data_IF_137515604045
#
_entry.id   IF_137515604045
#
_cell.length_a   1.000
_cell.length_b   1.000
_cell.length_c   1.000
_cell.angle_alpha   90.00
_cell.angle_beta   90.00
_cell.angle_gamma   90.00
#
_symmetry.space_group_name_H-M   'P 1'
#
loop_
_entity.id
_entity.type
_entity.pdbx_description
1 polymer ?
#
# COMPACT_ATOMS: atom_id res chain seq x y z
N UNK A 1 -9.65 -28.47 26.37
CA UNK A 1 -7.91 -28.26 26.16
C UNK A 1 -7.96 -27.42 24.27
N UNK A 2 -8.22 -28.66 23.44
CA UNK A 2 -8.13 -28.33 22.20
C UNK A 2 -8.91 -27.59 21.46
N UNK A 3 -10.35 -26.86 22.13
CA UNK A 3 -10.92 -26.36 21.75
C UNK A 3 -10.61 -24.73 22.18
N UNK A 4 -10.05 -24.74 23.37
CA UNK A 4 -9.60 -23.29 23.76
C UNK A 4 -8.12 -22.83 23.27
N UNK A 5 -7.15 -23.81 23.13
CA UNK A 5 -6.30 -23.65 22.33
C UNK A 5 -6.34 -22.74 21.08
N UNK A 6 -7.62 -23.10 20.47
CA UNK A 6 -7.90 -22.86 19.05
C UNK A 6 -8.05 -21.31 19.27
N UNK A 7 -9.15 -21.16 20.30
CA UNK A 7 -9.78 -19.59 20.51
C UNK A 7 -8.61 -18.80 21.44
N UNK A 8 -7.80 -18.73 22.45
CA UNK A 8 -6.57 -18.44 22.17
C UNK A 8 -5.74 -17.85 20.91
N UNK A 9 -5.22 -18.80 19.99
CA UNK A 9 -4.89 -18.72 19.28
C UNK A 9 -5.23 -18.02 18.23
N UNK A 10 -6.81 -17.85 17.99
CA UNK A 10 -7.66 -16.77 16.69
C UNK A 10 -7.73 -15.63 17.78
N UNK A 11 -8.00 -15.49 19.05
CA UNK A 11 -8.41 -14.28 19.94
C UNK A 11 -6.46 -13.09 19.83
N UNK A 12 -5.50 -14.02 19.88
CA UNK A 12 -3.85 -13.54 19.26
C UNK A 12 -3.79 -13.10 17.82
N UNK A 13 -4.27 -13.88 16.99
CA UNK A 13 -4.43 -13.61 15.70
C UNK A 13 -5.18 -12.07 15.44
N UNK A 14 -6.06 -11.83 15.86
CA UNK A 14 -7.37 -10.73 15.90
C UNK A 14 -6.23 -9.69 17.01
N UNK A 15 -5.73 -9.84 17.87
CA UNK A 15 -5.18 -8.52 18.64
C UNK A 15 -3.86 -8.23 17.84
N UNK A 16 -3.30 -9.39 17.57
CA UNK A 16 -1.99 -8.45 16.57
C UNK A 16 -2.42 -7.77 15.10
N UNK A 17 -3.31 -8.41 14.65
CA UNK A 17 -3.63 -7.92 13.48
C UNK A 17 -4.40 -6.27 14.05
N UNK A 18 -5.62 -6.36 14.33
CA UNK A 18 -5.56 -4.84 15.17
C UNK A 18 -4.60 -4.04 15.66
N UNK A 19 -3.13 -4.36 15.98
CA UNK A 19 -2.26 -3.60 16.12
C UNK A 19 -1.50 -2.92 15.21
N UNK A 20 -1.24 -3.85 13.73
CA UNK A 20 -0.57 -3.60 13.07
C UNK A 20 -2.02 -2.49 12.49
N UNK A 21 -3.24 -2.98 12.31
CA UNK A 21 -4.26 -1.77 11.83
C UNK A 21 -4.39 -0.69 12.38
N UNK A 22 -3.66 -0.29 13.49
CA UNK A 22 -3.81 0.94 14.60
C UNK A 22 -2.48 1.91 13.82
N UNK A 23 -1.17 0.80 13.83
CA UNK A 23 -0.35 1.48 13.49
C UNK A 23 -0.06 2.26 12.19
N UNK A 24 -0.78 1.46 11.25
CA UNK A 24 -1.08 1.92 9.76
C UNK A 24 -2.08 3.16 9.95
N UNK A 25 -2.91 3.19 10.74
CA UNK A 25 -3.98 4.32 10.54
C UNK A 25 -3.44 5.60 11.40
N UNK A 26 -2.51 5.32 12.38
CA UNK A 26 -1.39 6.00 12.91
C UNK A 26 -0.84 7.59 12.27
N UNK A 27 -0.01 6.58 11.21
CA UNK A 27 0.66 6.80 10.04
C UNK A 27 -0.11 7.60 9.44
N UNK A 28 -1.09 7.44 8.92
CA UNK A 28 -2.14 7.94 7.97
C UNK A 28 -2.81 8.80 8.63
N UNK A 29 -2.91 8.60 9.74
CA UNK A 29 -3.52 10.50 10.20
C UNK A 29 -2.29 11.16 10.32
N UNK A 30 -0.91 11.00 10.87
CA UNK A 30 0.30 11.61 10.98
C UNK A 30 0.50 12.58 9.52
N UNK A 31 0.50 11.42 8.62
CA UNK A 31 0.50 12.42 6.89
C UNK A 31 -0.52 13.37 6.93
N UNK A 32 -1.69 13.08 6.92
CA UNK A 32 -2.40 13.83 6.94
C UNK A 32 -2.74 15.22 7.98
N UNK A 33 -2.27 14.78 8.92
CA UNK A 33 -1.78 16.17 9.92
C UNK A 33 -0.73 16.85 8.91
N UNK A 34 0.04 16.24 8.69
CA UNK A 34 1.11 16.82 8.05
C UNK A 34 1.03 18.07 6.65
N UNK A 35 0.02 17.35 5.84
CA UNK A 35 -0.26 18.17 4.79
C UNK A 35 -1.30 19.19 5.32
N UNK A 36 -2.63 18.91 6.16
CA UNK A 36 -3.22 19.77 6.64
C UNK A 36 -2.19 21.12 7.55
N UNK A 37 -1.60 20.56 7.84
CA UNK A 37 -0.52 22.00 8.71
C UNK A 37 0.47 22.73 7.20
N UNK A 38 0.97 21.61 6.34
CA UNK A 38 1.17 22.34 5.13
C UNK A 38 0.41 23.43 4.60
N UNK A 39 -0.67 23.00 4.23
CA UNK A 39 -1.67 23.68 3.57
C UNK A 39 -2.10 25.31 4.47
N UNK A 40 -2.10 25.50 5.76
CA UNK A 40 -2.20 26.72 6.23
C UNK A 40 -1.44 26.85 6.76
N UNK A 41 0.10 27.04 6.52
CA UNK A 41 1.42 27.65 6.65
C UNK A 41 1.10 29.25 7.20
N UNK A 42 0.85 29.86 5.79
CA UNK A 42 0.28 31.35 5.74
C UNK A 42 -0.24 31.63 6.94
N UNK A 43 -1.83 30.99 7.53
CA UNK A 43 -2.83 31.59 8.35
C UNK A 43 -1.74 31.09 9.40
N UNK A 44 -1.41 30.32 10.01
CA UNK A 44 -0.12 30.09 11.09
C UNK A 44 0.74 31.05 11.61
N UNK A 45 1.44 31.71 10.18
CA UNK A 45 2.31 32.76 10.05
C UNK A 45 1.64 33.65 9.91
N UNK A 46 0.46 34.28 9.65
CA UNK A 46 0.24 35.75 9.69
C UNK A 46 -0.59 35.52 11.57
N UNK A 47 -1.34 34.80 11.92
CA UNK A 47 -1.64 34.17 13.64
C UNK A 47 -0.12 34.97 14.16
N UNK A 48 1.07 33.86 14.15
CA UNK A 48 2.56 34.55 14.73
C UNK A 48 2.77 35.78 14.64
N UNK A 49 2.78 36.44 13.66
CA UNK A 49 3.03 37.85 13.08
C UNK A 49 2.50 39.02 13.50
N UNK A 50 0.77 38.53 14.33
CA UNK A 50 0.20 39.37 14.79
C UNK A 50 0.53 39.25 17.09
N UNK A 51 0.91 38.13 17.09
CA UNK A 51 1.79 37.92 18.34
C UNK A 51 1.39 36.44 19.02
N UNK A 52 1.09 35.58 18.52
CA UNK A 52 0.43 34.44 18.98
C UNK A 52 1.76 33.42 18.99
N UNK A 53 1.88 32.82 20.18
CA UNK A 53 2.84 32.67 20.82
C UNK A 53 3.30 31.08 19.92
N UNK A 54 4.55 30.22 19.37
CA UNK A 54 4.55 29.13 19.29
C UNK A 54 3.90 27.92 19.92
N UNK A 55 3.88 27.85 21.32
CA UNK A 55 2.95 26.89 21.98
C UNK A 55 1.64 27.32 21.98
N UNK A 56 0.87 28.16 21.91
CA UNK A 56 -0.75 28.31 21.17
C UNK A 56 -1.05 28.02 20.11
N UNK A 57 -0.16 27.87 18.64
CA UNK A 57 -0.35 27.30 17.30
C UNK A 57 -0.43 25.76 17.82
N UNK A 58 0.81 25.36 18.89
CA UNK A 58 0.84 23.72 19.12
C UNK A 58 -0.33 23.00 19.17
N UNK A 59 -0.95 24.04 20.73
CA UNK A 59 -1.94 23.76 21.45
C UNK A 59 -3.28 24.01 20.53
N UNK A 60 -3.60 25.04 19.75
CA UNK A 60 -4.74 24.86 18.88
C UNK A 60 -4.71 23.57 17.47
N UNK A 61 -3.66 23.84 17.21
CA UNK A 61 -3.69 22.06 16.22
C UNK A 61 -3.68 20.70 16.73
N UNK A 62 -3.29 20.24 18.50
CA UNK A 62 -3.58 19.40 19.57
C UNK A 62 -4.89 19.53 19.51
N UNK A 63 -5.83 20.79 19.66
CA UNK A 63 -7.46 20.95 20.30
C UNK A 63 -8.22 20.14 18.66
N UNK A 64 -7.61 20.94 17.24
CA UNK A 64 -8.46 20.02 16.46
C UNK A 64 -7.63 18.86 16.64
N UNK A 65 -6.88 17.49 16.00
CA UNK A 65 -6.61 16.61 16.55
C UNK A 65 -7.17 16.13 17.50
N UNK A 66 -7.68 16.59 18.74
CA UNK A 66 -8.76 16.13 20.25
C UNK A 66 -10.05 15.84 19.21
N UNK A 67 -10.45 17.04 18.78
CA UNK A 67 -11.92 16.85 18.08
C UNK A 67 -12.15 15.92 17.52
N UNK A 68 -11.14 16.41 16.03
CA UNK A 68 -11.08 15.01 15.45
C UNK A 68 -11.33 13.45 16.10
N UNK A 69 -10.83 12.93 16.75
CA UNK A 69 -10.06 12.15 17.38
C UNK A 69 -11.61 11.45 18.15
N UNK A 70 -12.34 12.57 19.71
CA UNK A 70 -13.14 12.28 20.02
C UNK A 70 -14.14 11.61 19.32
N UNK A 71 -14.93 13.01 17.78
CA UNK A 71 -15.57 12.16 17.17
C UNK A 71 -14.93 10.88 16.04
N UNK A 72 -13.85 10.96 15.55
CA UNK A 72 -13.97 9.70 15.04
C UNK A 72 -13.74 8.53 16.16
N UNK A 73 -13.63 8.49 17.21
CA UNK A 73 -13.91 7.34 18.17
C UNK A 73 -15.32 7.25 18.57
N UNK A 74 -16.00 8.01 18.41
CA UNK A 74 -17.85 8.02 18.70
C UNK A 74 -17.44 7.50 17.34
N UNK A 75 -17.89 7.43 16.00
CA UNK A 75 -18.81 6.70 15.02
C UNK A 75 -17.55 5.90 15.17
N UNK A 76 -16.18 5.38 15.18
CA UNK A 76 -15.92 4.55 14.87
C UNK A 76 -16.27 3.70 15.95
N UNK A 77 -16.48 3.78 17.00
CA UNK A 77 -17.32 2.72 18.44
C UNK A 77 -18.52 2.42 18.00
N UNK A 78 -19.07 3.45 17.40
CA UNK A 78 -20.80 2.90 17.09
C UNK A 78 -20.61 1.80 15.76
N UNK A 79 -19.68 2.16 15.06
CA UNK A 79 -19.56 1.34 13.63
C UNK A 79 -19.24 -0.28 14.27
N UNK A 80 -18.15 0.10 15.07
CA UNK A 80 -17.79 -1.31 15.84
C UNK A 80 -18.91 -2.52 16.28
N UNK A 81 -19.67 -1.64 17.14
CA UNK A 81 -21.12 -2.40 17.63
C UNK A 81 -21.82 -3.35 16.52
N UNK A 82 -21.83 -1.92 15.72
CA UNK A 82 -22.94 -2.43 14.54
C UNK A 82 -22.07 -3.57 13.80
N UNK A 83 -20.76 -3.62 13.12
CA UNK A 83 -20.28 -4.91 12.88
C UNK A 83 -20.30 -6.14 13.77
N UNK A 84 -20.03 -5.76 14.74
CA UNK A 84 -20.14 -6.68 16.06
C UNK A 84 -21.74 -7.20 15.95
N UNK A 85 -22.29 -6.79 15.86
CA UNK A 85 -23.91 -7.17 16.06
C UNK A 85 -24.49 -7.88 14.26
N UNK A 86 -23.67 -7.13 13.14
CA UNK A 86 -23.92 -7.71 11.90
C UNK A 86 -23.70 -9.36 11.82
N UNK A 87 -22.08 -9.26 12.32
CA UNK A 87 -21.41 -10.60 12.47
C UNK A 87 -21.97 -11.63 13.22
N UNK A 88 -22.71 -11.21 14.50
CA UNK A 88 -23.74 -12.40 14.95
C UNK A 88 -24.60 -12.65 14.43
N UNK A 89 -25.22 -11.69 13.83
CA UNK A 89 -26.43 -12.30 12.74
C UNK A 89 -26.00 -12.90 11.73
N UNK A 90 -25.17 -12.50 11.03
CA UNK A 90 -24.59 -13.52 9.76
C UNK A 90 -23.93 -14.90 10.38
N UNK A 91 -23.57 -15.11 11.66
CA UNK A 91 -23.37 -16.58 12.11
C UNK A 91 -24.39 -16.77 12.64
N UNK A 92 -25.19 -16.70 13.19
CA UNK A 92 -26.16 -17.38 13.53
C UNK A 92 -26.86 -17.77 12.47
N UNK A 93 -27.36 -17.14 11.19
CA UNK A 93 -28.04 -17.55 10.26
C UNK A 93 -27.67 -18.89 9.44
N UNK A 94 -26.36 -18.84 9.62
CA UNK A 94 -25.28 -20.32 9.15
C UNK A 94 -25.07 -21.35 9.92
N UNK A 95 -26.09 -21.19 11.23
CA UNK A 95 -26.47 -22.09 12.05
C UNK A 95 -24.23 -21.92 12.89
N UNK A 96 -23.41 -21.30 12.67
CA UNK A 96 -22.35 -21.61 13.44
C UNK A 96 -21.93 -20.48 14.67
N UNK A 97 -21.92 -21.34 15.28
CA UNK A 97 -21.46 -21.29 16.91
C UNK A 97 -22.37 -21.86 18.08
N UNK A 98 -22.62 -21.65 18.91
CA UNK A 98 -22.99 -21.68 20.42
C UNK A 98 -24.37 -21.31 20.39
N UNK A 99 -25.53 -21.77 20.75
CA UNK A 99 -26.74 -21.19 20.41
C UNK A 99 -26.73 -20.50 22.13
N UNK A 100 -26.95 -19.15 21.97
CA UNK A 100 -26.97 -18.01 22.94
C UNK A 100 -25.66 -16.73 22.54
N UNK A 101 -25.21 -16.85 21.92
CA UNK A 101 -23.98 -16.05 21.39
C UNK A 101 -24.35 -14.47 21.51
N UNK A 102 -24.62 -13.90 22.74
CA UNK A 102 -25.14 -12.73 23.43
C UNK A 102 -23.49 -11.99 23.22
N UNK A 103 -24.07 -10.46 22.36
CA UNK A 103 -23.04 -9.25 22.52
C UNK A 103 -22.42 -9.10 23.80
N UNK A 104 -21.26 -9.47 24.27
CA UNK A 104 -21.54 -9.08 25.56
C UNK A 104 -20.27 -7.59 25.22
N UNK A 105 -21.02 -6.69 25.55
CA UNK A 105 -20.55 -5.32 25.34
C UNK A 105 -19.95 -4.90 26.69
N UNK A 106 -19.09 -5.22 27.01
CA UNK A 106 -18.16 -4.73 28.24
C UNK A 106 -17.80 -3.63 28.85
N UNK A 107 -18.32 -2.78 29.55
CA UNK A 107 -17.77 -0.95 29.72
C UNK A 107 -15.95 -0.85 29.38
N UNK A 108 -15.40 -1.62 30.65
CA UNK A 108 -14.09 -2.17 29.86
C UNK A 108 -13.34 -1.75 28.37
N UNK A 109 -14.51 -3.12 28.21
CA UNK A 109 -13.75 -2.66 26.64
C UNK A 109 -13.59 -1.43 25.37
N UNK A 110 -15.29 -0.62 25.88
CA UNK A 110 -15.50 0.53 25.66
C UNK A 110 -14.49 1.54 25.94
N UNK A 111 -14.01 1.71 26.97
CA UNK A 111 -13.15 2.45 27.90
C UNK A 111 -11.86 2.17 27.17
N UNK A 112 -11.17 0.93 26.93
CA UNK A 112 -10.35 0.79 26.24
C UNK A 112 -9.52 1.52 25.05
N UNK A 113 -11.37 1.09 24.47
CA UNK A 113 -11.09 1.92 22.92
C UNK A 113 -11.03 2.88 22.59
N UNK A 114 -12.15 3.77 23.42
CA UNK A 114 -12.20 5.08 23.21
C UNK A 114 -10.31 6.04 23.78
N UNK A 115 -9.62 5.12 24.83
CA UNK A 115 -8.37 5.62 25.42
C UNK A 115 -7.51 5.49 24.31
N UNK A 116 -7.92 3.91 23.18
CA UNK A 116 -6.66 3.63 22.39
C UNK A 116 -6.73 4.78 21.24
N UNK A 117 -8.16 4.79 20.75
CA UNK A 117 -8.64 5.79 19.77
C UNK A 117 -8.26 7.35 19.72
N UNK A 118 -8.43 8.07 20.88
CA UNK A 118 -8.08 9.24 21.08
C UNK A 118 -6.47 9.40 21.15
N UNK A 119 -6.01 8.11 21.93
CA UNK A 119 -4.21 8.52 22.33
C UNK A 119 -4.16 8.20 21.11
N UNK A 120 -4.09 7.42 19.79
CA UNK A 120 -3.71 7.15 18.70
C UNK A 120 -3.35 8.39 17.94
N UNK A 121 -5.00 9.50 17.83
CA UNK A 121 -4.79 10.02 17.29
C UNK A 121 -4.08 11.14 17.77
N UNK A 122 -3.78 11.70 19.02
CA UNK A 122 -3.35 12.40 19.46
C UNK A 122 -1.59 12.57 19.45
N UNK A 123 -1.36 11.37 19.72
CA UNK A 123 0.34 11.02 19.07
C UNK A 123 0.70 10.96 18.01
N UNK A 124 -0.48 10.54 16.95
CA UNK A 124 0.07 11.03 15.82
C UNK A 124 -0.10 12.96 15.19
N UNK A 125 -0.39 13.46 15.95
CA UNK A 125 -0.55 14.96 15.58
C UNK A 125 0.28 16.01 16.05
N UNK A 126 1.15 15.13 17.22
CA UNK A 126 2.16 15.96 18.24
C UNK A 126 3.48 15.99 17.22
N UNK A 127 3.88 15.32 16.60
CA UNK A 127 4.74 15.50 15.72
C UNK A 127 4.69 16.82 15.02
N UNK A 128 3.97 16.79 13.82
CA UNK A 128 3.59 17.67 13.12
C UNK A 128 3.10 18.86 13.65
N UNK A 129 2.25 19.30 15.23
CA UNK A 129 1.72 19.96 15.91
C UNK A 129 3.47 21.04 15.97
N UNK A 130 4.20 20.05 16.67
CA UNK A 130 5.63 20.86 17.10
C UNK A 130 6.87 21.45 16.30
N UNK A 131 6.30 20.67 15.12
CA UNK A 131 7.33 21.47 13.67
C UNK A 131 6.23 22.56 13.50
N UNK A 132 5.07 22.78 13.57
CA UNK A 132 4.13 23.84 13.12
C UNK A 132 4.86 25.13 14.12
N UNK A 133 5.35 25.06 15.52
CA UNK A 133 5.73 25.84 16.34
C UNK A 133 7.34 26.53 16.09
N UNK A 134 7.91 25.64 15.05
CA UNK A 134 9.26 26.42 14.48
C UNK A 134 9.17 26.83 12.57
N UNK A 135 7.93 27.28 13.01
CA UNK A 135 7.73 28.14 11.27
C UNK A 135 8.01 29.75 11.45
N UNK A 136 8.46 30.60 11.43
CA UNK A 136 9.26 31.89 11.97
C UNK A 136 7.56 32.68 10.93
N UNK A 137 7.66 33.83 10.97
CA UNK A 137 6.55 34.79 10.42
C UNK A 137 6.76 35.11 9.15
N UNK A 138 8.22 35.40 9.10
CA UNK A 138 9.05 36.10 7.85
C UNK A 138 9.51 34.90 6.32
N UNK A 139 9.45 33.45 7.45
CA UNK A 139 9.48 32.44 6.03
C UNK A 139 8.12 32.22 5.74
N UNK A 140 7.18 31.82 6.31
CA UNK A 140 5.86 31.99 6.48
C UNK A 140 5.14 33.08 5.22
N UNK A 141 6.05 34.13 4.79
CA UNK A 141 5.41 34.58 3.89
C UNK A 141 6.15 34.91 2.52
N UNK A 142 6.96 34.17 2.52
CA UNK A 142 7.60 34.01 1.61
C UNK A 142 7.19 32.73 0.46
N UNK A 143 7.16 33.09 -0.79
CA UNK A 143 6.70 31.69 -1.92
C UNK A 143 7.20 30.62 -1.69
N UNK A 144 8.37 30.57 -0.73
CA UNK A 144 9.50 29.22 -1.04
C UNK A 144 9.25 28.65 0.37
N UNK A 145 8.45 28.83 1.46
CA UNK A 145 8.57 28.83 3.00
C UNK A 145 8.09 26.70 2.48
N UNK A 146 9.22 26.33 2.58
CA UNK A 146 9.44 24.81 2.58
C UNK A 146 9.76 24.85 4.22
N UNK A 147 9.46 23.76 4.80
CA UNK A 147 9.76 23.24 6.06
C UNK A 147 10.94 22.70 5.83
N UNK A 148 11.73 23.07 6.61
CA UNK A 148 13.43 22.55 6.31
C UNK A 148 13.03 21.36 7.80
N UNK A 149 13.54 20.56 6.71
CA UNK A 149 13.99 18.95 7.23
C UNK A 149 14.98 19.26 7.87
N UNK A 150 14.79 18.48 9.55
CA UNK A 150 15.80 18.71 10.40
C UNK A 150 16.97 17.41 10.08
N UNK A 151 17.87 17.85 9.81
CA UNK A 151 18.95 17.02 9.58
C UNK A 151 19.50 16.70 11.03
N UNK A 152 19.28 15.68 12.03
CA UNK A 152 20.39 15.39 12.78
C UNK A 152 22.01 15.81 12.87
N UNK A 153 22.96 16.50 13.42
CA UNK A 153 24.39 16.60 13.20
C UNK A 153 25.12 15.24 12.93
N UNK A 154 25.87 14.65 12.13
CA UNK A 154 26.49 13.95 11.81
C UNK A 154 27.70 13.32 12.96
N UNK A 155 27.01 12.26 13.80
CA UNK A 155 28.08 11.61 14.60
C UNK A 155 28.53 10.12 14.79
N UNK A 156 28.87 9.68 14.39
CA UNK A 156 28.78 8.55 13.88
C UNK A 156 29.06 7.54 14.96
N UNK A 157 29.89 8.11 15.73
CA UNK A 157 30.22 7.57 17.34
C UNK A 157 28.86 6.98 17.77
N UNK A 158 27.99 7.63 18.16
CA UNK A 158 26.77 8.08 18.48
C UNK A 158 25.88 7.18 18.00
N UNK A 159 26.17 7.48 16.63
CA UNK A 159 24.87 6.78 15.15
C UNK A 159 25.16 5.36 16.07
N UNK A 160 26.69 4.29 15.60
CA UNK A 160 26.55 3.16 15.81
C UNK A 160 26.00 2.67 17.38
N UNK A 161 26.49 3.19 18.11
CA UNK A 161 25.65 2.74 19.19
C UNK A 161 24.56 2.85 19.35
N UNK A 162 23.62 3.60 19.06
CA UNK A 162 22.08 3.86 19.09
C UNK A 162 21.68 2.61 17.85
N UNK A 163 22.37 1.64 16.73
CA UNK A 163 22.04 0.91 16.21
C UNK A 163 22.23 -0.30 16.10
N UNK A 164 23.43 -0.58 17.33
CA UNK A 164 23.83 -1.54 18.08
C UNK A 164 23.04 -1.92 19.38
N UNK A 165 22.39 -0.98 19.66
CA UNK A 165 21.47 -1.17 20.99
C UNK A 165 20.28 -1.57 19.81
N UNK A 166 19.61 -0.87 19.04
CA UNK A 166 18.02 -0.82 18.18
C UNK A 166 18.35 -2.37 17.52
N UNK A 167 19.20 -3.30 17.03
CA UNK A 167 19.51 -4.41 17.05
C UNK A 167 19.85 -5.26 17.74
N UNK A 168 20.10 -5.02 18.85
CA UNK A 168 20.23 -5.63 20.41
C UNK A 168 18.38 -5.81 21.19
N UNK A 169 18.23 -4.68 20.55
CA UNK A 169 16.54 -4.95 21.51
C UNK A 169 15.70 -5.79 20.51
N UNK A 170 15.91 -5.77 19.32
CA UNK A 170 15.43 -6.69 18.22
C UNK A 170 15.68 -8.33 18.64
N UNK A 171 17.30 -8.39 18.82
CA UNK A 171 17.63 -9.50 19.35
C UNK A 171 16.81 -10.57 20.81
N UNK A 172 17.07 -9.29 21.59
CA UNK A 172 16.17 -9.86 22.83
C UNK A 172 15.10 -9.75 23.12
N UNK A 173 14.19 -9.23 22.16
CA UNK A 173 12.89 -9.85 21.60
C UNK A 173 12.60 -11.24 21.07
N UNK A 174 13.52 -11.60 20.20
CA UNK A 174 13.31 -12.76 19.58
C UNK A 174 13.63 -13.86 20.23
N UNK A 175 14.49 -13.34 21.28
CA UNK A 175 14.76 -14.89 22.45
C UNK A 175 14.33 -14.92 23.07
N UNK A 176 13.48 -14.21 23.68
CA UNK A 176 11.82 -14.03 24.56
C UNK A 176 11.14 -14.83 24.09
N UNK A 177 10.73 -14.76 22.51
CA UNK A 177 9.60 -15.45 22.05
C UNK A 177 8.65 -14.61 22.46
N UNK A 178 8.37 -13.65 23.34
CA UNK A 178 6.90 -13.29 23.41
C UNK A 178 6.74 -12.10 22.64
N UNK A 179 5.77 -12.71 21.75
CA UNK A 179 4.93 -11.69 20.55
C UNK A 179 4.56 -10.69 20.72
N UNK A 180 4.36 -10.20 22.31
CA UNK A 180 4.16 -8.70 22.57
C UNK A 180 5.20 -8.03 23.14
N UNK A 181 6.43 -8.33 23.57
CA UNK A 181 7.57 -7.87 23.57
C UNK A 181 8.08 -7.18 21.75
N UNK A 182 7.71 -8.05 20.77
CA UNK A 182 7.75 -7.48 19.59
C UNK A 182 7.12 -6.81 19.16
N UNK A 183 5.79 -6.72 19.53
CA UNK A 183 4.99 -6.11 19.16
C UNK A 183 5.10 -4.02 19.48
N UNK A 184 5.51 -4.23 20.76
CA UNK A 184 6.05 -2.83 21.28
C UNK A 184 7.40 -2.57 20.81
N UNK A 185 8.31 -3.64 21.25
CA UNK A 185 9.90 -3.18 21.35
C UNK A 185 10.01 -3.23 19.98
N UNK A 186 9.81 -3.63 18.97
CA UNK A 186 10.14 -3.66 17.11
C UNK A 186 10.23 -2.93 16.35
N UNK A 187 8.84 -1.94 16.88
CA UNK A 187 8.90 -0.35 16.20
C UNK A 187 9.98 0.12 16.73
N UNK A 188 9.96 0.52 17.74
CA UNK A 188 11.14 1.37 19.09
C UNK A 188 12.32 1.21 18.30
N UNK A 189 13.22 -0.51 18.08
CA UNK A 189 14.31 -0.62 17.28
C UNK A 189 14.38 -0.60 15.93
N UNK A 190 13.06 -0.15 15.07
CA UNK A 190 13.44 0.00 14.01
C UNK A 190 13.48 1.99 13.76
N UNK A 191 13.12 2.52 14.45
CA UNK A 191 13.02 3.74 14.80
C UNK A 191 14.57 4.38 15.52
N UNK A 192 14.60 3.28 16.41
CA UNK A 192 16.45 3.90 16.76
C UNK A 192 17.25 3.54 15.43
N UNK A 193 16.89 2.26 14.86
CA UNK A 193 18.46 1.62 14.14
C UNK A 193 18.18 3.23 12.85
N UNK A 194 17.42 3.45 12.61
CA UNK A 194 17.03 4.60 11.61
C UNK A 194 17.49 5.69 11.86
N UNK A 195 17.70 6.39 13.49
CA UNK A 195 18.00 7.49 13.86
C UNK A 195 19.68 7.33 14.36
N UNK A 196 19.98 6.08 14.61
CA UNK A 196 21.30 5.77 14.41
C UNK A 196 22.10 5.84 13.17
N UNK A 197 21.37 5.21 12.15
CA UNK A 197 22.28 5.21 11.00
C UNK A 197 22.51 6.57 10.34
N UNK A 198 21.28 7.60 10.37
CA UNK A 198 20.97 8.83 9.75
C UNK A 198 22.29 9.91 10.49
N UNK A 199 22.58 9.34 11.48
CA UNK A 199 24.12 10.24 12.19
C UNK A 199 25.47 9.82 11.59
N UNK A 200 25.43 8.84 11.24
CA UNK A 200 26.58 8.11 10.51
C UNK A 200 26.20 8.21 9.24
N UNK A 201 25.58 8.07 8.24
CA UNK A 201 24.72 8.44 7.16
C UNK A 201 23.51 8.99 6.71
N UNK A 202 23.62 10.27 6.67
CA UNK A 202 22.23 10.59 6.08
C UNK A 202 21.33 10.20 5.05
N UNK A 203 22.23 9.22 4.43
CA UNK A 203 21.44 8.01 3.23
C UNK A 203 21.00 7.11 3.71
N UNK A 204 21.99 6.30 4.45
CA UNK A 204 21.86 4.94 4.75
C UNK A 204 20.30 4.91 6.31
N UNK A 205 20.60 6.03 6.90
CA UNK A 205 19.19 6.21 7.68
C UNK A 205 17.98 6.55 7.13
N UNK A 206 18.01 6.70 5.45
CA UNK A 206 16.70 6.45 4.89
C UNK A 206 16.62 5.05 4.09
N UNK A 207 17.34 4.40 3.55
CA UNK A 207 16.83 3.47 3.70
C UNK A 207 16.92 1.74 5.02
N UNK A 208 17.89 2.36 6.05
CA UNK A 208 17.50 1.78 7.36
C UNK A 208 16.45 1.27 8.01
N UNK A 209 14.89 1.87 7.71
CA UNK A 209 13.94 1.39 8.28
C UNK A 209 13.12 0.65 6.91
N UNK A 210 13.56 0.44 6.09
CA UNK A 210 13.23 -0.27 4.88
C UNK A 210 13.99 -1.52 4.86
N UNK A 211 14.86 -1.70 5.11
CA UNK A 211 16.20 -2.54 5.30
C UNK A 211 15.82 -3.27 6.85
N UNK A 212 15.35 -2.96 7.89
CA UNK A 212 14.86 -3.11 9.07
C UNK A 212 13.99 -3.80 8.90
N UNK A 213 12.49 -3.80 7.66
CA UNK A 213 11.07 -4.65 7.67
C UNK A 213 11.84 -5.56 7.33
N UNK A 214 12.32 -5.30 6.14
CA UNK A 214 12.88 -6.50 5.38
C UNK A 214 13.71 -7.81 6.31
N UNK A 215 14.67 -7.73 7.17
CA UNK A 215 15.02 -8.05 7.56
C UNK A 215 13.79 -8.99 9.26
N UNK A 216 12.73 -8.34 9.22
CA UNK A 216 11.69 -8.67 10.23
C UNK A 216 11.09 -9.59 9.74
N UNK A 217 10.66 -9.40 8.10
CA UNK A 217 10.01 -10.28 7.61
C UNK A 217 10.77 -11.78 7.00
N UNK A 218 12.02 -11.59 6.68
CA UNK A 218 13.01 -12.75 6.06
C UNK A 218 13.05 -13.71 7.76
N UNK A 219 13.16 -12.92 9.09
CA UNK A 219 13.67 -13.60 10.54
C UNK A 219 11.47 -14.14 10.35
N UNK A 220 10.70 -14.06 10.30
CA UNK A 220 9.80 -14.19 10.47
C UNK A 220 9.22 -15.50 9.39
N UNK A 221 9.85 -15.94 8.20
CA UNK A 221 9.88 -16.79 7.54
C UNK A 221 11.34 -18.00 8.10
N UNK A 222 12.43 -17.44 8.46
CA UNK A 222 13.74 -18.65 7.98
C UNK A 222 13.43 -19.21 9.74
N UNK A 223 12.84 -18.60 10.67
CA UNK A 223 13.14 -19.20 12.03
C UNK A 223 11.70 -20.07 12.49
N UNK A 224 11.79 -20.95 13.14
CA UNK A 224 10.58 -21.86 13.75
C UNK A 224 10.41 -20.91 14.82
N UNK A 225 9.16 -20.46 15.04
CA UNK A 225 8.57 -19.71 15.19
C UNK A 225 7.31 -20.15 15.55
N UNK A 226 6.37 -19.91 17.08
CA UNK A 226 5.22 -19.94 17.24
C UNK A 226 4.39 -18.69 16.14
N UNK A 227 2.78 -19.14 16.38
CA UNK A 227 1.62 -17.88 15.68
C UNK A 227 2.12 -16.51 15.99
N UNK A 228 1.66 -16.29 17.34
CA UNK A 228 2.34 -15.40 18.10
C UNK A 228 3.12 -14.41 17.11
N UNK A 229 4.71 -14.80 17.89
CA UNK A 229 5.86 -14.47 17.55
C UNK A 229 6.01 -13.98 15.60
N UNK A 230 5.69 -14.90 14.95
CA UNK A 230 5.55 -14.54 13.50
C UNK A 230 4.70 -13.42 13.27
N UNK A 231 3.65 -13.42 13.64
CA UNK A 231 2.12 -12.50 13.35
C UNK A 231 2.88 -11.24 13.57
N UNK A 232 3.58 -11.12 14.63
CA UNK A 232 3.83 -9.60 15.16
C UNK A 232 5.25 -9.46 14.35
N UNK A 233 6.00 -10.16 13.90
CA UNK A 233 7.03 -9.53 13.01
C UNK A 233 6.84 -9.36 11.78
N UNK A 234 5.78 -10.55 11.40
CA UNK A 234 5.11 -9.82 10.03
C UNK A 234 3.78 -8.27 10.20
N UNK A 235 4.00 -7.69 11.44
CA UNK A 235 3.41 -6.74 11.01
C UNK A 235 4.30 -5.40 11.78
N UNK A 236 5.13 -5.90 12.42
CA UNK A 236 6.14 -4.76 12.49
C UNK A 236 6.81 -4.99 11.47
N UNK A 237 7.50 -5.46 10.67
CA UNK A 237 7.76 -5.87 8.98
C UNK A 237 7.13 -4.94 8.34
N UNK A 238 5.41 -5.09 8.31
CA UNK A 238 4.78 -4.31 6.86
C UNK A 238 4.84 -2.71 7.40
N UNK A 239 4.84 -2.60 9.23
CA UNK A 239 4.88 -1.08 9.22
C UNK A 239 6.25 -0.44 9.45
N UNK A 240 6.91 -1.18 9.29
CA UNK A 240 8.87 -0.68 8.94
C UNK A 240 9.24 -0.53 7.67
N UNK A 241 8.72 -1.16 6.65
CA UNK A 241 8.79 -1.32 5.36
C UNK A 241 7.91 -0.39 4.80
N UNK A 242 6.57 0.23 5.25
CA UNK A 242 5.96 1.30 4.91
C UNK A 242 6.81 2.70 5.35
N UNK A 243 7.15 2.44 6.44
CA UNK A 243 7.85 3.67 6.68
C UNK A 243 9.00 4.04 6.11
N UNK A 244 9.73 2.52 5.21
CA UNK A 244 10.63 3.03 4.72
C UNK A 244 10.76 3.19 3.24
N UNK A 245 9.32 2.35 2.74
CA UNK A 245 9.57 3.62 1.33
C UNK A 245 9.35 5.21 1.03
N UNK A 246 8.32 5.31 2.03
CA UNK A 246 8.23 7.02 2.30
C UNK A 246 9.48 7.40 2.36
N UNK A 247 10.54 6.97 3.10
CA UNK A 247 11.72 7.66 3.75
C UNK A 247 12.39 7.55 2.68
N UNK A 248 12.85 6.34 1.89
CA UNK A 248 13.45 6.35 0.36
C UNK A 248 12.71 7.20 -0.79
N UNK A 249 11.73 6.92 -0.93
CA UNK A 249 11.56 7.70 -2.48
C UNK A 249 11.89 8.89 -2.42
N UNK A 250 12.15 9.69 -1.63
CA UNK A 250 13.06 11.06 -2.44
C UNK A 250 14.41 10.70 -2.67
N UNK A 251 15.39 9.69 -2.25
CA UNK A 251 16.28 9.12 -2.70
C UNK A 251 15.75 8.29 -4.13
N UNK A 252 15.50 8.55 -4.58
CA UNK A 252 15.31 7.01 -5.77
C UNK A 252 14.17 7.77 -6.30
N UNK A 253 13.67 9.41 -6.52
CA UNK A 253 12.48 10.20 -6.93
C UNK A 253 13.80 10.72 -8.62
N UNK A 254 15.25 11.49 -7.97
CA UNK A 254 16.07 11.85 -9.32
C UNK A 254 15.95 11.06 -9.83
N UNK A 255 17.04 9.70 -9.95
CA UNK A 255 17.26 8.61 -10.85
C UNK A 255 16.11 7.90 -11.27
N UNK A 256 15.09 7.88 -10.85
CA UNK A 256 13.63 7.40 -11.58
C UNK A 256 13.22 8.15 -12.21
N UNK A 257 12.91 9.82 -12.16
CA UNK A 257 12.79 10.41 -12.89
C UNK A 257 13.78 10.73 -13.99
N UNK A 258 14.83 10.36 -13.76
CA UNK A 258 16.17 10.94 -15.18
C UNK A 258 15.75 9.19 -15.98
N UNK A 259 15.67 8.44 -15.57
CA UNK A 259 14.93 6.99 -16.09
C UNK A 259 13.93 6.72 -16.81
N UNK A 260 12.31 7.74 -16.18
CA UNK A 260 11.28 7.94 -16.89
C UNK A 260 11.59 8.80 -17.63
N UNK A 261 12.38 10.23 -17.36
CA UNK A 261 11.92 11.06 -18.68
C UNK A 261 12.88 10.77 -19.88
N UNK A 262 13.74 9.79 -19.97
CA UNK A 262 14.20 9.38 -20.95
C UNK A 262 13.29 7.88 -21.79
N UNK A 263 12.10 7.91 -21.17
CA UNK A 263 11.55 7.20 -22.11
C UNK A 263 9.95 7.68 -21.64
N UNK A 264 9.38 7.55 -23.05
CA UNK A 264 8.09 9.02 -23.12
C UNK A 264 6.96 7.90 -22.24
N UNK A 265 6.51 9.43 -21.43
CA UNK A 265 5.70 8.45 -20.07
C UNK A 265 4.68 7.28 -20.64
N UNK A 266 4.16 7.74 -21.33
CA UNK A 266 2.80 6.61 -22.55
C UNK A 266 3.57 5.77 -22.74
N UNK A 267 4.59 5.45 -22.79
CA UNK A 267 5.10 4.07 -23.17
C UNK A 267 4.67 3.03 -21.82
N UNK A 268 5.62 3.72 -20.86
CA UNK A 268 5.71 3.66 -19.25
C UNK A 268 3.72 3.17 -19.25
N UNK A 269 3.43 4.18 -18.95
CA UNK A 269 1.50 4.03 -19.29
C UNK A 269 1.48 2.93 -19.89
N UNK A 270 1.87 2.93 -21.01
CA UNK A 270 0.78 2.07 -21.99
C UNK A 270 1.83 0.72 -21.87
N UNK A 271 2.49 0.55 -21.41
CA UNK A 271 3.15 -1.03 -21.18
C UNK A 271 2.52 -0.98 -19.23
N UNK A 272 2.51 -0.45 -18.56
CA UNK A 272 1.87 -0.80 -17.61
C UNK A 272 0.36 -1.00 -17.25
N UNK A 273 -0.39 0.23 -18.03
CA UNK A 273 -1.55 -0.34 -18.50
C UNK A 273 -2.06 -1.53 -19.11
N UNK A 274 -1.03 -2.03 -20.10
CA UNK A 274 -1.41 -3.50 -20.51
C UNK A 274 -1.10 -4.48 -20.12
N UNK A 275 -0.11 -4.64 -18.92
CA UNK A 275 0.09 -5.23 -18.06
C UNK A 275 -0.78 -5.65 -16.77
N UNK A 276 -1.29 -4.38 -16.44
CA UNK A 276 -2.82 -4.58 -15.69
C UNK A 276 -3.66 -5.12 -16.13
N UNK A 277 -3.93 -4.79 -17.50
CA UNK A 277 -5.39 -5.67 -18.47
C UNK A 277 -5.26 -6.76 -18.69
N UNK A 278 -3.80 -7.20 -18.84
CA UNK A 278 -3.71 -8.43 -19.36
C UNK A 278 -4.01 -9.65 -18.34
N UNK A 279 -3.36 -9.52 -17.31
CA UNK A 279 -3.53 -10.79 -16.20
C UNK A 279 -5.54 -10.92 -15.73
N UNK A 280 -6.04 -9.57 -15.29
CA UNK A 280 -7.52 -9.96 -15.11
C UNK A 280 -8.16 -9.90 -16.40
N UNK A 281 -7.58 -9.55 -17.62
CA UNK A 281 -8.42 -10.05 -18.72
C UNK A 281 -8.28 -11.33 -19.35
N UNK A 282 -7.23 -12.10 -19.20
CA UNK A 282 -7.18 -13.69 -19.39
C UNK A 282 -7.91 -14.08 -18.11
N UNK A 283 -7.85 -14.00 -17.18
CA UNK A 283 -8.52 -14.42 -16.02
C UNK A 283 -10.08 -14.60 -16.52
N UNK A 284 -10.41 -13.17 -17.05
CA UNK A 284 -12.33 -13.58 -17.19
C UNK A 284 -12.64 -14.07 -18.40
N UNK A 285 -11.61 -14.22 -19.33
CA UNK A 285 -11.63 -15.19 -20.36
C UNK A 285 -12.09 -16.64 -20.35
N UNK A 286 -10.78 -16.98 -19.50
CA UNK A 286 -11.34 -18.59 -18.38
C UNK A 286 -12.52 -18.71 -18.15
N UNK A 287 -12.96 -17.41 -17.32
CA UNK A 287 -14.16 -17.67 -16.48
C UNK A 287 -15.42 -17.65 -16.92
N UNK A 288 -15.13 -16.80 -18.98
CA UNK A 288 -16.43 -17.33 -19.52
C UNK A 288 -16.18 -18.10 -19.87
N UNK A 289 -15.11 -18.96 -20.85
CA UNK A 289 -15.16 -20.16 -20.97
C UNK A 289 -15.39 -21.84 -19.95
N UNK A 290 -15.32 -21.04 -18.72
CA UNK A 290 -16.01 -22.17 -17.61
C UNK A 290 -17.91 -22.08 -17.41
N UNK A 291 -18.15 -20.51 -17.66
CA UNK A 291 -19.63 -20.56 -17.67
C UNK A 291 -20.35 -21.24 -18.57
N UNK A 292 -20.06 -20.87 -20.10
CA UNK A 292 -20.08 -21.37 -21.24
C UNK A 292 -20.53 -23.03 -21.32
N UNK A 293 -19.62 -23.61 -19.81
CA UNK A 293 -19.92 -25.43 -19.84
C UNK A 293 -21.04 -25.53 -18.46
N UNK A 294 -20.81 -24.97 -17.71
CA UNK A 294 -22.02 -24.73 -16.56
C UNK A 294 -22.34 -22.97 -16.52
N UNK A 295 -23.47 -23.23 -16.66
CA UNK A 295 -24.29 -21.95 -16.70
C UNK A 295 -24.74 -21.46 -14.95
N UNK A 296 -25.04 -22.45 -14.46
CA UNK A 296 -25.35 -22.36 -13.26
C UNK A 296 -24.57 -22.44 -11.88
N UNK A 297 -23.21 -22.69 -11.88
CA UNK A 297 -22.30 -22.71 -11.65
C UNK A 297 -21.25 -21.02 -11.50
N UNK A 298 -21.13 -21.09 -12.68
CA UNK A 298 -20.53 -20.03 -13.38
C UNK A 298 -20.78 -18.42 -12.83
N UNK A 299 -22.47 -18.25 -12.47
CA UNK A 299 -22.76 -16.91 -12.04
C UNK A 299 -22.37 -15.86 -10.52
N UNK A 300 -21.26 -17.09 -9.93
CA UNK A 300 -20.43 -16.06 -8.52
C UNK A 300 -19.35 -15.80 -9.40
N UNK A 301 -18.27 -16.17 -9.42
CA UNK A 301 -16.93 -15.73 -10.43
C UNK A 301 -16.73 -14.43 -11.60
N UNK A 302 -18.26 -14.46 -12.20
CA UNK A 302 -18.31 -13.69 -12.61
C UNK A 302 -18.75 -12.58 -12.68
N UNK A 303 -19.83 -12.23 -11.45
CA UNK A 303 -20.15 -10.84 -10.21
C UNK A 303 -18.98 -10.41 -9.52
N UNK A 304 -17.87 -11.64 -8.99
CA UNK A 304 -16.65 -10.73 -8.62
C UNK A 304 -15.23 -10.70 -9.66
N UNK A 305 -15.65 -10.72 -10.83
CA UNK A 305 -15.14 -10.38 -12.02
C UNK A 305 -15.06 -9.03 -12.25
N UNK A 306 -16.23 -8.38 -12.05
CA UNK A 306 -17.18 -6.94 -12.70
C UNK A 306 -16.54 -6.22 -12.00
N UNK A 307 -16.23 -5.68 -10.64
CA UNK A 307 -15.09 -4.40 -10.15
C UNK A 307 -13.94 -4.75 -10.93
N UNK A 308 -13.36 -5.43 -11.58
CA UNK A 308 -12.12 -5.82 -12.01
C UNK A 308 -11.96 -5.41 -13.65
N UNK A 309 -13.49 -5.50 -14.22
CA UNK A 309 -13.36 -4.68 -15.75
C UNK A 309 -13.72 -3.19 -15.39
N UNK A 310 -14.56 -3.07 -14.55
CA UNK A 310 -14.97 -1.63 -14.03
C UNK A 310 -13.42 -0.58 -14.42
N UNK A 311 -12.58 -1.09 -13.32
CA UNK A 311 -11.26 -0.89 -13.07
C UNK A 311 -10.30 -0.88 -14.45
N UNK A 312 -10.18 -1.83 -15.26
CA UNK A 312 -9.44 -1.95 -16.38
C UNK A 312 -10.08 -0.44 -17.31
N UNK A 313 -11.40 -0.63 -17.62
CA UNK A 313 -11.97 0.52 -18.56
C UNK A 313 -11.54 2.19 -17.81
N UNK A 314 -11.52 1.80 -16.70
CA UNK A 314 -11.21 3.65 -16.41
C UNK A 314 -9.83 3.64 -16.16
N UNK A 315 -8.88 2.42 -16.28
CA UNK A 315 -6.96 2.81 -16.38
C UNK A 315 -6.97 3.07 -17.64
N UNK A 316 -8.22 2.52 -18.60
CA UNK A 316 -7.75 2.24 -20.14
C UNK A 316 -8.23 3.62 -20.86
N UNK A 317 -9.03 4.26 -19.91
CA UNK A 317 -9.53 5.79 -20.37
C UNK A 317 -8.78 6.48 -20.09
N UNK A 318 -7.98 6.48 -18.72
CA UNK A 318 -6.79 7.32 -18.20
C UNK A 318 -5.44 7.13 -18.99
N UNK A 319 -5.05 6.41 -19.43
CA UNK A 319 -3.94 6.07 -20.51
C UNK A 319 -4.29 6.82 -21.67
N UNK A 320 -5.31 6.82 -21.85
CA UNK A 320 -5.56 7.81 -23.67
C UNK A 320 -5.71 9.15 -22.84
N UNK A 321 -6.57 9.22 -22.35
CA UNK A 321 -6.72 11.01 -21.77
C UNK A 321 -4.81 11.59 -21.80
N UNK A 322 -4.02 10.85 -21.51
CA UNK A 322 -2.60 11.17 -21.55
C UNK A 322 -1.59 10.91 -22.56
N UNK A 323 -2.87 10.40 -23.62
CA UNK A 323 -1.66 10.44 -24.85
C UNK A 323 -2.11 12.08 -25.88
N UNK A 324 -3.17 12.60 -25.67
CA UNK A 324 -3.92 14.19 -25.90
C UNK A 324 -3.05 14.74 -25.25
N UNK A 325 -2.49 15.10 -24.43
CA UNK A 325 -1.19 16.09 -23.57
C UNK A 325 0.29 15.78 -24.74
N UNK A 326 0.34 14.85 -25.82
CA UNK A 326 1.27 14.81 -26.82
C UNK A 326 0.90 15.17 -27.83
N UNK A 327 0.08 15.62 -28.29
CA UNK A 327 -0.72 15.27 -29.36
C UNK A 327 -0.58 14.67 -30.47
N UNK A 328 -0.66 13.51 -29.84
CA UNK A 328 -1.15 12.12 -30.72
C UNK A 328 -2.64 12.40 -31.18
N UNK A 329 -2.97 12.11 -32.36
CA UNK A 329 -3.83 11.62 -33.26
C UNK A 329 -5.00 10.41 -31.76
N UNK A 330 -5.96 10.91 -32.07
CA UNK A 330 -6.92 9.02 -31.60
C UNK A 330 -6.94 7.97 -31.89
N UNK A 331 -6.69 8.06 -33.49
CA UNK A 331 -6.93 7.09 -34.47
C UNK A 331 -5.51 5.91 -34.66
N UNK A 332 -4.53 7.23 -34.35
CA UNK A 332 -3.32 6.40 -34.16
C UNK A 332 -2.76 5.50 -32.87
N UNK A 333 -3.22 6.02 -31.97
CA UNK A 333 -3.50 5.18 -30.52
C UNK A 333 -3.83 4.05 -30.85
N UNK A 334 -5.64 4.25 -31.00
CA UNK A 334 -6.38 3.04 -31.34
C UNK A 334 -5.77 2.53 -31.97
N UNK A 335 -5.04 2.39 -32.74
CA UNK A 335 -4.32 1.41 -34.29
C UNK A 335 -3.30 0.65 -33.32
N UNK A 336 -2.24 1.64 -32.48
CA UNK A 336 -1.24 1.33 -31.82
C UNK A 336 -1.13 -0.13 -30.74
N UNK A 337 -2.77 0.26 -30.39
CA UNK A 337 -3.22 -0.71 -28.88
C UNK A 337 -3.93 -1.54 -29.84
N UNK A 338 -4.81 -1.73 -30.34
CA UNK A 338 -5.32 -2.98 -31.25
C UNK A 338 -4.00 -3.82 -32.31
N UNK A 339 -3.13 -3.11 -32.74
CA UNK A 339 -1.97 -3.92 -32.96
C UNK A 339 -1.29 -4.95 -31.91
N UNK A 340 -1.08 -4.32 -31.13
CA UNK A 340 -0.53 -4.63 -29.82
C UNK A 340 -1.09 -6.27 -29.38
N UNK A 341 -2.71 -5.83 -29.22
CA UNK A 341 -3.34 -6.69 -28.50
C UNK A 341 -3.66 -7.83 -29.49
N UNK A 342 -4.05 -7.75 -30.89
CA UNK A 342 -4.12 -9.01 -31.55
C UNK A 342 -2.69 -9.84 -31.71
N UNK A 343 -1.11 -9.34 -31.27
CA UNK A 343 0.13 -9.52 -31.56
C UNK A 343 0.17 -10.37 -30.25
N UNK A 344 -0.23 -10.10 -28.98
CA UNK A 344 -0.15 -10.82 -28.06
C UNK A 344 -1.78 -11.91 -27.91
N UNK A 345 -2.56 -11.68 -28.06
CA UNK A 345 -3.92 -12.56 -28.74
C UNK A 345 -3.17 -13.91 -29.08
N UNK A 346 -2.86 -13.62 -30.64
CA UNK A 346 -1.88 -13.98 -31.21
C UNK A 346 -0.83 -14.86 -31.06
N UNK A 347 0.05 -14.55 -30.34
CA UNK A 347 1.17 -15.19 -29.69
C UNK A 347 0.87 -16.27 -29.06
N UNK A 348 0.01 -16.23 -27.63
CA UNK A 348 -0.85 -16.81 -27.03
C UNK A 348 -1.58 -17.77 -27.25
N UNK A 349 -2.30 -17.69 -28.54
CA UNK A 349 -3.00 -18.54 -28.79
C UNK A 349 -2.01 -19.47 -29.33
N UNK A 350 -1.22 -18.83 -29.89
CA UNK A 350 -0.08 -19.98 -31.12
C UNK A 350 0.77 -21.14 -29.90
N UNK A 351 1.20 -20.15 -29.41
CA UNK A 351 1.87 -21.21 -27.63
C UNK A 351 1.10 -22.09 -27.44
N UNK A 352 -0.14 -21.70 -26.88
CA UNK A 352 -1.35 -22.68 -26.24
C UNK A 352 -1.83 -23.82 -27.38
N UNK A 353 -2.10 -23.56 -28.53
CA UNK A 353 -2.36 -24.81 -29.60
C UNK A 353 -0.62 -25.26 -29.79
N UNK A 354 0.62 -24.93 -29.86
CA UNK A 354 2.05 -25.66 -29.52
C UNK A 354 1.70 -26.72 -28.74
N UNK A 355 1.74 -25.90 -27.36
CA UNK A 355 1.66 -26.77 -26.07
C UNK A 355 0.58 -27.69 -26.15
N UNK A 356 -0.69 -27.89 -26.23
CA UNK A 356 -1.88 -28.89 -26.65
C UNK A 356 -1.72 -29.75 -27.73
N UNK A 357 -0.69 -29.18 -28.72
CA UNK A 357 -0.39 -30.76 -29.78
C UNK A 357 1.01 -31.07 -29.27
N UNK A 358 1.94 -30.92 -28.30
CA UNK A 358 2.36 -31.29 -27.43
C UNK A 358 1.67 -32.73 -25.88
N UNK A 359 1.15 -32.39 -25.78
CA UNK A 359 0.18 -32.91 -24.40
C UNK A 359 -1.15 -33.11 -25.12
N UNK A 360 -1.47 -33.98 -26.59
CA UNK A 360 -1.90 -34.83 -27.06
C UNK A 360 -3.75 -34.68 -26.94
N UNK A 361 -4.21 -33.51 -26.68
CA UNK A 361 -5.49 -32.59 -27.28
C UNK A 361 -5.78 -32.05 -27.95
N UNK A 362 -6.75 -32.62 -28.93
CA UNK A 362 -7.20 -32.37 -30.32
C UNK A 362 -7.77 -31.56 -30.48
N UNK A 363 -8.71 -30.93 -29.11
CA UNK A 363 -9.36 -29.14 -29.33
C UNK A 363 -8.54 -28.35 -29.54
N UNK A 364 -7.17 -28.19 -29.04
CA UNK A 364 -5.88 -27.15 -28.72
C UNK A 364 -5.19 -27.07 -30.23
N UNK A 365 -5.48 -28.09 -30.72
CA UNK A 365 -5.04 -27.66 -32.49
C UNK A 365 -5.49 -26.61 -33.37
N UNK A 366 -6.33 -26.41 -32.95
CA UNK A 366 -7.51 -24.97 -33.85
C UNK A 366 -7.56 -23.71 -33.32
N UNK A 367 -6.28 -23.84 -31.95
CA UNK A 367 -5.60 -22.26 -31.55
C UNK A 367 -4.85 -21.79 -32.32
N UNK A 368 -3.71 -22.93 -33.06
CA UNK A 368 -2.32 -22.58 -33.73
C UNK A 368 -2.97 -21.92 -35.08
N UNK A 369 -3.73 -21.84 -36.07
CA UNK A 369 -4.13 -21.48 -37.66
C UNK A 369 -4.42 -20.02 -36.66
N UNK A 370 -5.50 -19.96 -35.77
CA UNK A 370 -6.08 -18.45 -35.74
C UNK A 370 -4.92 -17.74 -34.31
N UNK A 371 -4.00 -18.57 -34.13
CA UNK A 371 -3.28 -17.50 -33.48
C UNK A 371 -2.15 -16.88 -34.38
N UNK A 372 -1.80 -17.76 -35.63
CA UNK A 372 -1.19 -17.31 -36.67
C UNK A 372 -2.16 -15.92 -37.43
N UNK A 373 -3.13 -16.29 -37.59
CA UNK A 373 -4.05 -15.27 -38.53
C UNK A 373 -4.05 -14.18 -37.63
N UNK A 374 -3.83 -13.98 -36.53
CA UNK A 374 -4.08 -12.49 -35.81
C UNK A 374 -2.68 -11.86 -35.75
N UNK A 375 -1.69 -12.89 -35.42
CA UNK A 375 -0.39 -12.61 -35.98
C UNK A 375 -0.02 -11.50 -37.02
N UNK A 376 -0.57 -12.10 -38.30
CA UNK A 376 -0.61 -11.31 -39.52
C UNK A 376 -0.94 -10.36 -39.48
N UNK A 377 -2.34 -10.60 -39.35
CA UNK A 377 -3.02 -9.37 -39.13
C UNK A 377 -3.08 -8.41 -38.16
N UNK A 378 -2.06 -8.48 -37.08
CA UNK A 378 -1.36 -7.23 -36.12
C UNK A 378 -0.05 -6.79 -37.22
N UNK A 379 0.98 -7.34 -37.97
CA UNK A 379 1.82 -7.31 -38.76
C UNK A 379 1.41 -6.42 -39.65
N UNK A 380 0.16 -6.51 -40.62
CA UNK A 380 -0.57 -5.95 -41.46
C UNK A 380 -1.15 -4.33 -40.93
N UNK A 381 -1.88 -4.81 -39.83
CA UNK A 381 -2.02 -3.21 -38.87
C UNK A 381 -0.87 -2.32 -38.84
N UNK A 382 0.16 -3.05 -38.21
CA UNK A 382 1.31 -2.38 -38.22
C UNK A 382 2.03 -1.28 -39.01
N UNK A 383 1.54 -1.72 -40.47
CA UNK A 383 2.51 -1.34 -41.20
C UNK A 383 1.74 0.39 -41.98
N UNK A 384 0.27 0.79 -41.30
CA UNK A 384 -0.73 1.50 -41.32
C UNK A 384 0.44 3.06 -40.30
N UNK A 385 1.19 2.52 -39.47
CA UNK A 385 1.94 3.20 -38.10
C UNK A 385 2.47 4.71 -38.36
N UNK A 386 2.24 5.82 -38.02
CA UNK A 386 3.23 6.72 -38.23
C UNK A 386 4.85 6.04 -37.78
N UNK A 387 5.87 6.54 -38.37
CA UNK A 387 7.24 6.04 -37.98
C UNK A 387 7.71 5.88 -36.87
N UNK A 388 7.27 7.35 -36.12
CA UNK A 388 7.70 7.05 -34.39
C UNK A 388 6.91 6.13 -33.78
N UNK A 389 5.70 5.79 -33.91
CA UNK A 389 5.00 4.78 -33.21
C UNK A 389 5.59 3.46 -33.41
N UNK A 390 6.06 3.02 -35.08
CA UNK A 390 6.76 1.64 -35.19
C UNK A 390 8.00 1.36 -34.54
N UNK A 391 9.10 2.32 -34.06
CA UNK A 391 10.07 2.17 -33.48
C UNK A 391 9.63 1.57 -31.79
N UNK A 392 8.18 1.93 -31.36
CA UNK A 392 8.11 0.99 -30.03
C UNK A 392 7.29 -0.24 -30.29
N UNK A 393 6.50 -0.22 -31.46
CA UNK A 393 6.47 -1.80 -32.17
C UNK A 393 7.37 -2.43 -32.27
N UNK A 394 8.26 -2.25 -32.68
CA UNK A 394 9.38 -2.99 -32.73
C UNK A 394 10.61 -3.45 -31.74
N UNK A 395 10.08 -3.65 -30.31
CA UNK A 395 10.34 -3.46 -29.25
C UNK A 395 9.61 -4.76 -28.22
N UNK A 396 8.81 -5.17 -29.21
CA UNK A 396 7.78 -5.91 -28.96
C UNK A 396 7.53 -7.56 -29.81
N UNK A 397 8.26 -7.09 -30.91
CA UNK A 397 9.02 -8.23 -31.29
C UNK A 397 10.08 -8.80 -31.09
#
# INVERSE_FOLDING_TARGET
AQFNDFIDQFRTFLIVFAFIILAVSAFVIFNVFTILIGQRIRELGLLRAIGASGAQVTWALLGEALLVGVFATVVGTGLGIGFGWSLRELLGSLDFGPSGNDLLIKPTTIGAGVIVGIGVTMSSAIAPALRARRISPMAALREDARLTRWVPPLNPALGGTITLVSWGVLLVTLLSRDWQLIIVLGPLAAVGNAYGLRRVNAAAGRVATLAFGGVMMLCSLVLDLGTGPVLALLGVAAITSFLGVTSVSPLLAKPVSDVIARWPLAIMLGVIGVLLILGPAAGFLMLLVEFAKDPLAGLAPLILATPFLVLIALVGRRAVDASFIMGWHWSSVVGGVVVFLLGLIGGVLALNGILGAITGDPADLVAVPIGIALLVLARVANSGLPRRMKANARMAR
#
